data_IF_460425830425
#
_entry.id   IF_460425830425
#
_cell.length_a   1.000
_cell.length_b   1.000
_cell.length_c   1.000
_cell.angle_alpha   90.00
_cell.angle_beta   90.00
_cell.angle_gamma   90.00
#
_symmetry.space_group_name_H-M   'P 1'
#
loop_
_entity.id
_entity.type
_entity.pdbx_description
1 polymer ?
#
# COMPACT_ATOMS: atom_id res chain seq x y z
N UNK A 1 -6.48 12.87 15.05
CA UNK A 1 -5.01 12.37 15.40
C UNK A 1 -5.29 11.49 15.10
N UNK A 2 -4.11 10.86 14.11
CA UNK A 2 -4.19 9.38 14.02
C UNK A 2 -4.15 8.51 14.92
N UNK A 3 -4.54 7.20 14.68
CA UNK A 3 -4.01 5.92 15.83
C UNK A 3 -3.12 5.42 15.38
N UNK A 4 -2.64 4.92 15.78
CA UNK A 4 -1.26 4.40 15.56
C UNK A 4 -2.20 2.19 15.48
N UNK A 5 -1.95 1.73 14.52
CA UNK A 5 -2.43 0.74 14.27
C UNK A 5 -2.15 -0.79 15.18
N UNK A 6 -2.96 -1.42 15.74
CA UNK A 6 -2.59 -2.89 16.49
C UNK A 6 -1.96 -3.54 15.68
N UNK A 7 -0.61 -3.88 16.15
CA UNK A 7 -0.37 -5.09 15.36
C UNK A 7 -0.47 -6.48 16.32
N UNK A 8 -0.57 -7.24 15.50
CA UNK A 8 -1.14 -8.67 15.07
C UNK A 8 0.52 -9.58 14.98
N UNK A 9 0.42 -10.56 16.03
CA UNK A 9 1.66 -11.02 15.99
C UNK A 9 1.76 -12.51 14.87
N UNK A 10 2.55 -12.29 13.62
CA UNK A 10 2.77 -13.42 12.61
C UNK A 10 3.85 -14.12 13.37
N UNK A 11 3.36 -15.61 13.51
CA UNK A 11 4.91 -16.51 13.79
C UNK A 11 4.59 -17.77 12.70
N UNK A 12 5.96 -18.22 12.15
CA UNK A 12 5.90 -19.13 10.97
C UNK A 12 5.51 -18.87 9.81
N UNK A 13 5.63 -17.98 9.22
CA UNK A 13 5.22 -17.94 7.76
C UNK A 13 5.54 -15.78 7.94
N UNK A 14 5.77 -15.89 6.03
CA UNK A 14 5.61 -14.29 6.26
C UNK A 14 4.90 -13.25 6.76
N UNK A 15 5.06 -12.32 6.99
CA UNK A 15 3.86 -10.96 6.99
C UNK A 15 3.75 -11.10 5.54
N UNK A 16 2.14 -10.67 5.43
CA UNK A 16 1.64 -10.65 4.41
C UNK A 16 0.72 -9.17 4.00
N UNK A 17 1.30 -8.36 3.56
CA UNK A 17 0.67 -7.10 3.35
C UNK A 17 0.38 -6.75 2.23
N UNK A 18 -0.90 -6.38 1.88
CA UNK A 18 -1.66 -5.61 0.96
C UNK A 18 -2.11 -4.25 0.49
N UNK A 19 -1.74 -3.27 -0.07
CA UNK A 19 -1.28 -2.09 -0.50
C UNK A 19 -2.58 -1.93 -1.24
N UNK A 20 -3.97 -1.06 -1.31
CA UNK A 20 -4.99 -0.47 -1.56
C UNK A 20 -5.03 1.04 -2.08
N UNK A 21 -5.29 1.39 -3.41
CA UNK A 21 -5.62 2.35 -4.01
C UNK A 21 -7.47 2.44 -4.36
N UNK A 22 -7.55 3.57 -5.49
CA UNK A 22 -8.58 3.49 -5.89
C UNK A 22 -9.14 2.32 -7.27
N UNK A 23 -7.68 2.46 -8.04
CA UNK A 23 -7.70 2.02 -9.03
C UNK A 23 -6.26 1.15 -9.49
N UNK A 24 -5.65 0.76 -8.57
CA UNK A 24 -4.09 -0.13 -8.55
C UNK A 24 -3.83 0.32 -9.55
N UNK A 25 -3.02 1.58 -10.10
CA UNK A 25 -2.46 1.94 -11.25
C UNK A 25 -1.22 3.29 -11.00
N UNK A 26 -1.42 3.82 -9.75
CA UNK A 26 -0.83 5.20 -9.25
C UNK A 26 0.23 4.49 -8.19
N UNK A 27 -0.87 4.96 -6.88
CA UNK A 27 -0.57 4.92 -5.63
C UNK A 27 0.11 3.60 -5.03
N UNK A 28 -1.16 2.05 -5.17
CA UNK A 28 -0.80 0.90 -4.20
C UNK A 28 0.61 0.05 -5.35
N UNK A 29 0.11 0.13 -6.19
CA UNK A 29 1.46 0.01 -6.91
C UNK A 29 2.88 0.31 -6.63
N UNK A 30 2.98 1.60 -6.51
CA UNK A 30 3.45 2.65 -6.21
C UNK A 30 4.32 2.31 -4.36
N UNK A 31 3.75 1.74 -3.64
CA UNK A 31 3.93 1.48 -2.27
C UNK A 31 4.43 -0.17 -2.06
N UNK A 32 4.00 -0.59 -3.22
CA UNK A 32 4.32 -2.37 -3.30
C UNK A 32 5.50 -2.50 -3.50
N UNK A 33 5.69 -1.09 -4.67
CA UNK A 33 7.65 -1.23 -5.56
C UNK A 33 8.37 -0.63 -4.74
N UNK A 34 7.65 0.17 -4.37
CA UNK A 34 8.99 1.39 -2.79
C UNK A 34 9.54 0.17 -1.83
N UNK A 35 7.91 -0.60 -1.41
CA UNK A 35 8.15 -1.64 -0.21
C UNK A 35 9.29 -2.82 -0.34
N UNK A 36 8.77 -3.27 -1.54
CA UNK A 36 10.00 -4.37 -2.31
C UNK A 36 11.13 -3.61 -2.37
N UNK A 37 11.57 -3.13 -2.85
CA UNK A 37 13.08 -2.64 -2.79
C UNK A 37 13.31 -2.44 -1.55
N UNK A 38 12.79 -1.92 -0.25
CA UNK A 38 13.30 -1.79 1.07
C UNK A 38 13.69 -2.85 1.43
N UNK A 39 12.57 -3.58 1.31
CA UNK A 39 12.66 -5.26 2.37
C UNK A 39 14.05 -5.92 1.20
N UNK A 40 13.87 -6.01 0.06
CA UNK A 40 15.18 -6.70 -0.44
C UNK A 40 16.30 -5.30 0.05
N UNK A 41 16.42 -4.32 0.14
CA UNK A 41 17.72 -3.88 0.84
C UNK A 41 17.78 -4.37 2.45
N UNK A 42 17.01 -4.73 3.17
CA UNK A 42 17.03 -5.23 4.22
C UNK A 42 17.64 -6.53 4.66
N UNK A 43 17.27 -7.09 3.34
CA UNK A 43 17.77 -8.79 3.22
C UNK A 43 16.51 -9.59 3.71
N UNK A 44 15.31 -8.91 3.91
CA UNK A 44 14.24 -9.50 4.91
C UNK A 44 13.21 -9.98 3.27
N UNK A 45 13.76 -10.25 2.49
CA UNK A 45 12.95 -11.08 1.05
C UNK A 45 11.83 -12.07 1.65
N UNK A 46 12.15 -12.80 2.24
CA UNK A 46 11.39 -14.17 2.96
C UNK A 46 10.56 -14.17 4.08
N UNK A 47 10.70 -12.54 4.80
CA UNK A 47 10.05 -12.06 5.90
C UNK A 47 8.77 -11.60 5.46
N UNK A 48 8.24 -11.28 3.87
CA UNK A 48 7.51 -10.59 4.10
C UNK A 48 6.59 -10.95 2.35
N UNK A 49 5.36 -10.96 2.41
CA UNK A 49 4.49 -11.29 1.16
C UNK A 49 4.06 -10.30 1.10
N UNK A 50 4.27 -9.54 -0.40
CA UNK A 50 3.42 -7.97 -0.64
C UNK A 50 2.82 -8.07 -2.03
N UNK A 51 1.74 -7.41 -1.84
CA UNK A 51 0.79 -7.24 -3.24
C UNK A 51 -0.13 -6.10 -3.38
N UNK A 52 -0.48 -5.74 -4.18
CA UNK A 52 -1.46 -4.91 -4.10
C UNK A 52 -2.79 -4.84 -5.02
N UNK A 53 -3.53 -4.04 -4.84
CA UNK A 53 -5.07 -4.43 -5.78
C UNK A 53 -5.93 -2.65 -5.53
N UNK A 54 -6.67 -2.66 -6.21
CA UNK A 54 -7.80 -1.34 -6.72
C UNK A 54 -8.65 -1.55 -5.52
N UNK A 55 -9.97 -0.91 -5.12
CA UNK A 55 -11.27 -1.18 -5.04
C UNK A 55 -12.04 -1.14 -6.22
N UNK A 56 -11.79 -0.95 -7.32
CA UNK A 56 -12.44 -0.64 -8.60
C UNK A 56 -11.69 -1.75 -9.47
N UNK A 57 -12.01 -2.81 -10.79
CA UNK A 57 -11.38 -3.16 -11.59
C UNK A 57 -11.23 -2.52 -12.56
N UNK A 58 -11.49 -1.12 -12.50
CA UNK A 58 -11.48 -0.48 -14.04
C UNK A 58 -9.94 -0.60 -15.03
N UNK A 59 -9.11 -0.80 -14.32
CA UNK A 59 -7.95 -0.89 -15.02
C UNK A 59 -7.38 -2.25 -14.69
N UNK A 60 -7.78 -3.40 -14.53
CA UNK A 60 -7.91 -4.81 -14.11
C UNK A 60 -6.77 -5.09 -15.67
N UNK A 61 -5.59 -5.65 -15.13
CA UNK A 61 -4.75 -6.24 -16.56
C UNK A 61 -3.50 -5.21 -16.70
N UNK A 62 -3.83 -4.21 -16.43
CA UNK A 62 -3.13 -3.25 -16.66
C UNK A 62 -1.77 -3.21 -15.89
N UNK A 63 -0.68 -2.47 -16.95
CA UNK A 63 0.21 -2.28 -16.10
C UNK A 63 -0.13 -0.48 -15.10
N UNK A 64 1.00 -0.42 -14.15
CA UNK A 64 0.69 0.95 -13.52
C UNK A 64 0.90 2.31 -14.32
N UNK A 65 0.40 3.12 -14.26
CA UNK A 65 0.24 4.44 -14.63
C UNK A 65 1.73 4.76 -15.28
N UNK A 66 2.04 5.18 -16.79
CA UNK A 66 3.01 5.47 -17.62
C UNK A 66 3.75 6.64 -16.64
N UNK A 67 3.32 7.56 -16.57
CA UNK A 67 3.64 8.96 -15.61
C UNK A 67 4.23 7.80 -14.40
N UNK A 68 3.83 7.42 -13.25
CA UNK A 68 3.97 6.86 -12.19
C UNK A 68 5.36 5.89 -12.57
N UNK A 69 5.24 5.34 -13.58
CA UNK A 69 6.35 4.33 -13.77
C UNK A 69 7.54 5.51 -13.85
N UNK A 70 7.20 6.06 -15.06
CA UNK A 70 8.41 7.24 -15.11
C UNK A 70 9.31 7.42 -14.52
N UNK A 71 8.12 8.29 -13.11
CA UNK A 71 8.90 9.00 -12.00
C UNK A 71 9.50 7.84 -10.81
N UNK A 72 8.59 6.73 -10.83
CA UNK A 72 9.17 5.79 -9.71
C UNK A 72 10.55 5.19 -10.89
N UNK A 73 11.00 5.31 -11.65
CA UNK A 73 11.93 4.82 -12.34
C UNK A 73 13.18 5.88 -12.21
N UNK A 74 13.18 6.92 -12.23
CA UNK A 74 13.96 8.10 -11.55
C UNK A 74 14.72 7.80 -10.16
N UNK A 75 14.14 7.08 -9.58
CA UNK A 75 14.37 6.68 -8.70
C UNK A 75 14.87 5.47 -7.90
N UNK A 76 14.96 4.90 -8.78
CA UNK A 76 15.53 2.94 -8.87
C UNK A 76 14.52 1.92 -8.25
N UNK A 77 13.13 2.63 -8.75
CA UNK A 77 11.74 1.68 -8.27
C UNK A 77 11.38 1.21 -9.27
N UNK A 78 11.17 -0.02 -9.90
CA UNK A 78 10.40 -0.99 -11.23
C UNK A 78 9.14 -1.42 -10.73
N UNK A 79 8.01 -0.55 -11.43
CA UNK A 79 6.59 -0.87 -11.09
C UNK A 79 6.26 -2.16 -11.94
N UNK A 80 6.42 -2.66 -11.77
CA UNK A 80 6.11 -4.26 -12.90
C UNK A 80 4.88 -4.98 -12.43
N UNK A 81 4.01 -4.79 -11.80
CA UNK A 81 2.44 -5.29 -11.07
C UNK A 81 1.61 -4.99 -11.72
N UNK A 82 0.60 -6.26 -12.00
CA UNK A 82 -0.75 -5.98 -13.00
C UNK A 82 -1.75 -5.23 -12.12
N UNK A 83 -2.32 -4.68 -12.53
CA UNK A 83 -3.73 -3.85 -11.79
C UNK A 83 -4.96 -5.26 -11.64
N UNK A 84 -5.77 -5.30 -10.03
CA UNK A 84 -6.35 -6.18 -9.79
C UNK A 84 -7.18 -5.60 -8.89
N UNK A 85 -8.50 -6.30 -9.12
CA UNK A 85 -9.45 -5.31 -8.14
C UNK A 85 -9.50 -6.54 -6.76
N UNK A 86 -9.36 -5.83 -5.28
CA UNK A 86 -9.79 -6.23 -4.29
C UNK A 86 -10.92 -7.40 -4.11
N UNK A 87 -10.28 -8.84 -3.62
CA UNK A 87 -11.15 -9.85 -3.37
C UNK A 87 -11.52 -10.20 -2.35
N UNK A 88 -12.51 -11.32 -2.31
CA UNK A 88 -13.07 -10.93 -0.62
C UNK A 88 -12.34 -12.42 -0.04
N UNK A 89 -11.11 -13.12 -0.55
CA UNK A 89 -10.24 -13.97 -0.03
C UNK A 89 -8.95 -12.93 0.43
N UNK A 90 -8.78 -11.92 -0.21
CA UNK A 90 -7.70 -11.26 0.24
C UNK A 90 -7.71 -10.49 1.88
N UNK A 91 -8.75 -10.51 2.15
CA UNK A 91 -9.59 -10.55 4.01
C UNK A 91 -8.97 -11.38 4.13
N UNK A 92 -9.00 -12.31 4.37
CA UNK A 92 -8.27 -13.46 5.12
C UNK A 92 -6.93 -13.76 4.78
N UNK A 93 -6.30 -13.67 4.08
CA UNK A 93 -5.39 -13.74 3.34
C UNK A 93 -4.04 -13.37 4.35
N UNK A 94 -4.42 -12.16 3.78
CA UNK A 94 -3.18 -10.64 4.47
C UNK A 94 -3.74 -10.70 5.59
N UNK A 95 -2.19 -10.06 6.27
CA UNK A 95 -2.40 -9.55 7.50
C UNK A 95 -2.84 -8.40 7.60
N UNK A 96 -2.08 -7.39 7.11
CA UNK A 96 -2.58 -6.01 6.87
C UNK A 96 -2.88 -5.56 5.71
N UNK A 97 -3.98 -4.49 5.82
CA UNK A 97 -4.76 -4.41 4.00
C UNK A 97 -4.79 -2.51 4.62
N UNK A 98 -3.65 -1.84 3.84
CA UNK A 98 -3.43 -0.70 4.08
C UNK A 98 -3.81 -0.12 2.43
N UNK A 99 -4.61 0.93 3.25
CA UNK A 99 -5.02 1.97 2.02
C UNK A 99 -4.58 3.50 1.75
N UNK A 100 -4.99 3.83 1.01
CA UNK A 100 -3.60 5.26 0.67
C UNK A 100 -4.64 6.62 1.36
N UNK A 101 -5.83 6.55 1.41
CA UNK A 101 -6.89 8.03 1.74
C UNK A 101 -8.18 7.37 2.43
N UNK A 102 -9.10 8.29 2.99
CA UNK A 102 -10.19 8.31 3.69
C UNK A 102 -11.32 7.32 3.21
N UNK A 103 -10.98 7.79 1.65
CA UNK A 103 -12.02 7.01 0.69
C UNK A 103 -11.86 5.47 0.42
N UNK A 104 -10.87 4.69 0.59
CA UNK A 104 -10.29 3.66 0.52
C UNK A 104 -10.24 2.84 1.54
N UNK A 105 -10.27 3.53 2.55
CA UNK A 105 -10.33 2.70 4.03
C UNK A 105 -11.79 2.53 4.34
N UNK A 106 -12.85 3.79 4.17
CA UNK A 106 -14.44 3.38 4.17
C UNK A 106 -14.66 2.27 3.27
N UNK A 107 -14.05 2.32 2.56
CA UNK A 107 -15.21 0.88 1.10
C UNK A 107 -13.78 -0.34 1.44
N UNK A 108 -13.14 0.12 1.70
CA UNK A 108 -12.47 -1.22 2.69
C UNK A 108 -13.27 -2.18 3.71
N UNK A 109 -13.52 -0.84 4.31
CA UNK A 109 -14.24 -1.37 5.19
C UNK A 109 -15.78 -1.86 5.03
N UNK A 110 -16.93 -1.49 4.33
CA UNK A 110 -18.06 -1.92 3.84
C UNK A 110 -17.65 -3.46 3.14
N UNK A 111 -16.31 -3.51 2.14
CA UNK A 111 -16.56 -4.85 1.84
C UNK A 111 -15.75 -5.86 2.88
N UNK A 112 -15.05 -5.75 3.90
CA UNK A 112 -14.80 -6.46 5.02
C UNK A 112 -15.84 -7.72 5.58
N UNK A 113 -15.64 -8.87 5.18
CA UNK A 113 -16.89 -9.93 5.48
C UNK A 113 -17.14 -9.91 7.33
N UNK A 114 -16.02 -9.52 8.09
CA UNK A 114 -16.90 -9.61 9.58
C UNK A 114 -16.01 -8.21 9.87
N UNK A 115 -16.24 -7.57 11.40
CA UNK A 115 -15.82 -7.06 12.43
C UNK A 115 -14.31 -7.28 12.53
N UNK A 116 -14.31 -8.25 12.79
CA UNK A 116 -12.71 -9.15 12.86
C UNK A 116 -11.77 -8.73 12.02
N UNK A 117 -12.13 -9.32 10.64
CA UNK A 117 -11.14 -8.45 9.13
C UNK A 117 -10.94 -7.00 9.44
N UNK A 118 -12.15 -6.62 9.86
CA UNK A 118 -12.01 -5.30 9.39
C UNK A 118 -10.84 -4.56 9.79
N UNK A 119 -10.54 -5.25 11.37
CA UNK A 119 -9.50 -4.20 12.16
C UNK A 119 -8.44 -4.53 11.50
N UNK A 120 -7.90 -5.31 10.09
CA UNK A 120 -6.42 -5.26 9.62
C UNK A 120 -6.67 -4.09 8.61
N UNK A 121 -7.43 -3.22 8.88
CA UNK A 121 -7.32 -2.34 7.60
C UNK A 121 -7.35 -1.12 8.39
N UNK A 122 -6.16 -0.38 7.62
CA UNK A 122 -5.40 1.20 8.45
C UNK A 122 -5.24 1.84 7.05
N UNK A 123 -4.62 3.07 7.35
CA UNK A 123 -4.30 4.05 6.19
C UNK A 123 -2.52 3.57 6.58
N UNK A 124 -2.07 4.04 5.13
CA UNK A 124 -0.71 4.14 5.49
C UNK A 124 -0.06 5.16 6.19
N UNK A 125 -0.30 6.00 6.23
CA UNK A 125 0.42 7.18 6.99
C UNK A 125 -0.38 7.28 8.86
N UNK A 126 -1.13 6.41 8.60
CA UNK A 126 -1.52 5.93 10.47
C UNK A 126 0.13 5.29 11.19
N UNK A 127 0.70 4.80 10.06
CA UNK A 127 1.85 4.03 10.92
C UNK A 127 2.81 5.15 10.69
N UNK A 128 2.80 6.46 10.17
CA UNK A 128 3.73 7.46 9.98
C UNK A 128 3.05 8.80 10.86
N UNK A 129 2.90 9.17 12.02
CA UNK A 129 2.34 10.22 12.31
C UNK A 129 3.11 11.65 12.41
N UNK A 130 4.03 11.41 11.87
CA UNK A 130 4.77 12.71 11.51
C UNK A 130 4.59 13.15 10.05
N UNK A 131 4.13 12.18 9.35
CA UNK A 131 4.25 12.43 7.97
C UNK A 131 3.42 13.79 7.35
N UNK A 132 3.77 14.47 6.65
CA UNK A 132 3.22 15.98 6.28
C UNK A 132 1.73 15.81 5.58
N UNK A 133 1.37 14.74 5.29
CA UNK A 133 -0.29 14.49 5.16
C UNK A 133 -0.48 12.98 5.87
N UNK A 134 -2.08 13.78 5.96
CA UNK A 134 -2.71 12.13 6.93
C UNK A 134 -3.16 11.29 5.66
N UNK A 135 -2.95 12.02 4.57
CA UNK A 135 -3.07 10.61 3.57
C UNK A 135 -2.30 10.79 2.49
N UNK A 136 -2.24 9.87 1.71
CA UNK A 136 -1.46 9.66 0.11
C UNK A 136 -2.59 10.25 -1.02
N UNK A 137 -2.45 11.36 -1.53
CA UNK A 137 -3.14 12.16 -2.08
C UNK A 137 -3.08 11.25 -3.53
N UNK A 138 -4.54 10.97 -4.45
CA UNK A 138 -4.23 10.71 -5.88
C UNK A 138 -3.90 11.44 -6.97
N UNK A 139 -2.98 11.01 -7.57
CA UNK A 139 -1.91 12.25 -8.61
C UNK A 139 -2.57 11.75 -9.88
N UNK A 140 -3.83 10.82 -10.04
CA UNK A 140 -3.83 11.02 -11.43
C UNK A 140 -4.16 12.06 -12.33
N UNK A 141 -5.40 13.05 -11.57
CA UNK A 141 -5.44 13.70 -12.32
C UNK A 141 -4.77 15.24 -12.58
N UNK A 142 -3.52 15.30 -11.79
CA UNK A 142 -2.41 16.18 -11.29
C UNK A 142 -0.86 16.02 -12.73
N UNK A 143 -0.27 17.06 -11.97
CA UNK A 143 1.03 16.99 -12.82
C UNK A 143 1.59 16.05 -12.01
N UNK A 144 3.19 16.52 -12.69
CA UNK A 144 4.44 15.65 -12.55
C UNK A 144 4.27 16.36 -10.98
N UNK A 145 4.18 17.03 -10.28
CA UNK A 145 4.54 17.47 -8.77
C UNK A 145 3.39 16.42 -7.58
N UNK A 146 2.62 16.06 -8.52
CA UNK A 146 1.83 15.10 -7.46
C UNK A 146 2.23 13.30 -7.75
N UNK A 147 3.67 13.57 -8.80
CA UNK A 147 3.72 11.63 -8.73
C UNK A 147 4.61 11.58 -7.52
N UNK A 148 5.71 13.07 -7.53
CA UNK A 148 7.27 13.02 -6.71
C UNK A 148 6.22 12.93 -5.18
N UNK A 149 4.83 14.07 -5.21
CA UNK A 149 4.76 13.84 -3.77
C UNK A 149 4.20 12.58 -2.93
N UNK A 150 3.55 12.23 -3.99
CA UNK A 150 3.32 10.41 -3.66
C UNK A 150 4.69 9.71 -3.15
N UNK A 151 5.63 9.59 -4.60
CA UNK A 151 6.60 8.88 -4.12
C UNK A 151 7.69 9.65 -2.53
N UNK A 152 7.73 10.96 -2.20
CA UNK A 152 8.17 11.16 -1.13
C UNK A 152 7.42 10.53 0.24
N UNK A 153 6.30 10.59 -0.02
CA UNK A 153 5.24 10.55 1.24
C UNK A 153 5.69 8.72 1.38
N UNK A 154 5.28 8.03 0.41
CA UNK A 154 5.68 6.68 0.78
C UNK A 154 7.36 6.13 1.02
N UNK A 155 8.45 7.37 0.79
CA UNK A 155 9.49 6.89 1.38
C UNK A 155 9.75 7.53 2.70
N UNK A 156 8.97 8.50 3.30
CA UNK A 156 8.45 8.84 4.40
C UNK A 156 8.13 7.73 5.52
N UNK A 157 6.73 6.78 5.01
CA UNK A 157 5.96 6.68 5.61
C UNK A 157 6.25 4.89 5.57
N UNK A 158 6.65 4.25 4.90
CA UNK A 158 7.35 2.90 4.47
C UNK A 158 8.36 2.66 5.31
N UNK A 159 8.93 2.88 5.28
CA UNK A 159 10.28 2.51 6.36
C UNK A 159 9.84 2.36 7.97
N UNK A 160 8.53 3.29 8.18
CA UNK A 160 7.91 2.89 9.32
C UNK A 160 7.30 1.87 9.51
N UNK A 161 6.62 1.81 8.23
CA UNK A 161 5.27 0.46 8.49
C UNK A 161 6.58 -0.49 8.49
N UNK A 162 7.97 -0.81 7.71
CA UNK A 162 8.88 -1.79 7.70
C UNK A 162 9.30 -2.33 9.15
N UNK A 163 9.45 -1.05 9.88
CA UNK A 163 9.86 -1.52 11.46
C UNK A 163 8.93 -2.09 12.26
N UNK A 164 7.54 -1.79 12.16
CA UNK A 164 6.74 -1.92 13.12
C UNK A 164 5.73 -3.08 12.78
N UNK A 165 5.92 -3.51 11.24
CA UNK A 165 5.49 -4.93 11.45
C UNK A 165 6.34 -6.23 11.14
N UNK A 166 7.74 -6.02 11.15
CA UNK A 166 8.85 -7.06 10.60
C UNK A 166 8.74 -7.94 12.00
N UNK A 167 8.46 -9.02 11.44
CA UNK A 167 8.26 -10.06 12.82
C UNK A 167 9.79 -10.35 13.56
#
# INVERSE_FOLDING_TARGET
>A
MRQTPILQPVSGRPVRVLFVCLGNICRSPSAEGVFRHLISEAGQDEAFEIDSAGIIGHHEGELPDGRMRAHAARRGYDLTSRSRPIRYEDFFHFDYIIGMDESNRERLLEKAPTAELAEKVSLLTDWAPDAAKDHVPDPYYGGAEGFEHVLDLLEHCLPQLQRQIHP
#
